data_IF_341201664532
#
_entry.id   IF_341201664532
#
_cell.length_a   1.000
_cell.length_b   1.000
_cell.length_c   1.000
_cell.angle_alpha   90.00
_cell.angle_beta   90.00
_cell.angle_gamma   90.00
#
_symmetry.space_group_name_H-M   'P 1'
#
loop_
_entity.id
_entity.type
_entity.pdbx_description
1 polymer ?
#
# COMPACT_ATOMS: atom_id res chain seq x y z
N UNK A 1 -12.52 -14.63 -3.23
CA UNK A 1 -11.12 -15.30 -3.57
C UNK A 1 -10.84 -16.27 -2.14
N UNK A 2 -11.59 -15.57 -1.16
CA UNK A 2 -11.02 -16.46 0.33
C UNK A 2 -11.94 -17.54 0.59
N UNK A 3 -13.32 -17.77 0.00
CA UNK A 3 -14.39 -18.92 -0.14
C UNK A 3 -13.74 -19.96 -1.11
N UNK A 4 -13.12 -19.49 -2.15
CA UNK A 4 -12.40 -20.27 -3.22
C UNK A 4 -11.32 -21.11 -2.51
N UNK A 5 -10.96 -20.61 -1.66
CA UNK A 5 -9.18 -21.05 -1.03
C UNK A 5 -9.81 -22.11 -0.38
N UNK A 6 -10.36 -21.58 0.86
CA UNK A 6 -11.24 -22.51 2.31
C UNK A 6 -11.91 -23.86 1.56
N UNK A 7 -12.68 -23.95 0.43
CA UNK A 7 -13.38 -24.40 0.06
C UNK A 7 -12.61 -26.20 -0.89
N UNK A 8 -11.30 -25.97 -1.36
CA UNK A 8 -10.26 -26.80 -1.80
C UNK A 8 -9.41 -27.09 -1.00
N UNK A 9 -9.31 -28.60 -0.35
CA UNK A 9 -8.92 -29.68 0.29
C UNK A 9 -7.44 -29.53 -0.49
N UNK A 10 -6.74 -28.49 -0.98
CA UNK A 10 -5.65 -28.62 -1.98
C UNK A 10 -4.45 -28.62 -1.22
N UNK A 11 -3.30 -29.38 -1.12
CA UNK A 11 -2.37 -29.73 -0.78
C UNK A 11 -1.17 -28.22 -1.04
N UNK A 12 -1.54 -27.24 -1.48
CA UNK A 12 -1.15 -25.74 -2.10
C UNK A 12 -1.13 -24.86 -1.06
N UNK A 13 0.34 -24.68 -1.15
CA UNK A 13 0.55 -23.67 0.16
C UNK A 13 0.16 -22.40 -0.89
N UNK A 14 -0.71 -21.12 -0.85
CA UNK A 14 -0.94 -20.31 -1.45
C UNK A 14 -0.10 -19.42 -0.11
N UNK A 15 0.72 -18.31 -1.11
CA UNK A 15 0.78 -16.98 -0.32
C UNK A 15 0.13 -15.68 -1.51
N UNK A 16 -0.62 -14.84 -0.43
CA UNK A 16 -1.20 -14.34 -0.80
C UNK A 16 -0.44 -12.45 -1.09
N UNK A 17 0.10 -11.79 -1.95
CA UNK A 17 0.34 -10.98 -1.54
C UNK A 17 -0.20 -9.59 -2.09
N UNK A 18 -0.73 -8.81 -1.21
CA UNK A 18 -1.25 -7.62 -1.32
C UNK A 18 -1.55 -6.66 -0.25
N UNK A 19 -0.87 -5.55 -0.25
CA UNK A 19 -0.89 -4.18 0.33
C UNK A 19 -2.63 -3.45 0.82
N UNK A 20 -2.68 -3.85 1.79
CA UNK A 20 -4.41 -3.64 2.21
C UNK A 20 -4.81 -4.78 2.31
N UNK A 21 -4.62 -5.67 2.07
CA UNK A 21 -5.50 -6.83 2.00
C UNK A 21 -6.68 -7.42 3.30
N UNK A 22 -6.31 -6.52 4.50
CA UNK A 22 -6.95 -6.73 5.23
C UNK A 22 -7.84 -6.17 5.94
N UNK A 23 -8.15 -4.89 4.84
CA UNK A 23 -9.10 -4.05 4.69
C UNK A 23 -10.61 -4.78 3.74
N UNK A 24 -10.28 -5.21 2.64
CA UNK A 24 -11.20 -5.86 2.84
C UNK A 24 -11.79 -7.38 3.39
N UNK A 25 -11.04 -7.88 4.27
CA UNK A 25 -10.48 -9.12 4.85
C UNK A 25 -10.73 -9.21 6.45
N UNK A 26 -11.18 -8.15 7.18
CA UNK A 26 -10.34 -7.92 8.40
C UNK A 26 -10.21 -9.30 9.44
N UNK A 27 -11.02 -9.96 9.23
CA UNK A 27 -10.35 -11.89 10.01
C UNK A 27 -9.29 -12.80 9.77
N UNK A 28 -8.99 -11.36 8.21
CA UNK A 28 -7.17 -12.18 8.51
C UNK A 28 -6.41 -11.52 9.13
N UNK A 29 -6.74 -10.60 10.24
CA UNK A 29 -5.96 -9.93 11.19
C UNK A 29 -6.35 -10.39 12.31
N UNK A 30 -5.90 -10.86 13.48
CA UNK A 30 -6.86 -10.95 15.15
C UNK A 30 -6.86 -9.52 15.59
N UNK A 31 -7.76 -9.31 15.97
CA UNK A 31 -8.04 -7.77 16.57
C UNK A 31 -7.67 -7.74 17.70
N UNK A 32 -6.47 -8.82 18.20
CA UNK A 32 -6.12 -8.76 19.39
C UNK A 32 -4.46 -8.22 19.36
N UNK A 33 -4.12 -7.87 18.12
CA UNK A 33 -2.92 -7.34 17.82
C UNK A 33 -2.58 -6.23 18.10
N UNK A 34 -1.32 -5.82 18.97
CA UNK A 34 -1.31 -4.68 19.01
C UNK A 34 -0.16 -4.49 18.28
N UNK A 35 -0.31 -3.65 17.41
CA UNK A 35 0.86 -3.23 16.04
C UNK A 35 2.22 -2.74 16.65
N UNK A 36 3.18 -3.13 16.43
CA UNK A 36 4.83 -2.52 16.68
C UNK A 36 5.00 -1.74 15.11
N UNK A 37 5.72 -0.96 15.55
CA UNK A 37 6.76 -0.03 14.16
C UNK A 37 6.91 -1.41 13.66
N UNK A 38 7.65 -2.51 13.75
CA UNK A 38 7.73 -3.23 12.60
C UNK A 38 6.54 -4.01 11.76
N UNK A 39 5.52 -4.27 12.29
CA UNK A 39 3.86 -4.33 11.67
C UNK A 39 3.97 -3.65 10.90
N UNK A 40 3.93 -2.09 11.35
CA UNK A 40 3.63 -1.10 10.23
C UNK A 40 3.88 -1.41 9.01
N UNK A 41 5.65 -1.48 9.37
CA UNK A 41 6.38 -1.73 8.21
C UNK A 41 5.75 -3.13 6.87
N UNK A 42 5.25 -4.35 8.31
CA UNK A 42 5.01 -5.38 7.05
C UNK A 42 3.72 -5.48 6.58
N UNK A 43 2.75 -5.01 7.31
CA UNK A 43 1.76 -5.16 6.94
C UNK A 43 0.94 -3.84 6.13
N UNK A 44 1.61 -2.41 6.36
CA UNK A 44 1.60 -1.62 5.72
C UNK A 44 1.58 -1.64 4.26
N UNK A 45 1.74 -0.44 4.04
CA UNK A 45 2.05 0.03 2.16
C UNK A 45 3.61 0.06 1.78
N UNK A 46 4.32 -1.62 1.34
CA UNK A 46 5.79 -1.35 1.22
C UNK A 46 6.64 -0.43 0.42
N UNK A 47 5.82 0.42 -0.34
CA UNK A 47 6.42 1.54 -1.14
C UNK A 47 6.42 2.36 -0.55
N UNK A 48 5.98 2.58 0.80
CA UNK A 48 6.61 3.51 1.75
C UNK A 48 7.73 3.02 2.68
N UNK A 49 8.27 2.02 2.75
CA UNK A 49 9.51 1.33 3.52
C UNK A 49 10.28 1.06 3.08
N UNK A 50 10.00 -0.23 1.80
CA UNK A 50 10.93 -1.41 1.65
C UNK A 50 10.99 -1.67 -0.19
N UNK A 51 9.60 -0.97 -0.37
CA UNK A 51 9.65 -1.64 -2.19
C UNK A 51 9.80 -0.03 -2.90
N UNK A 52 10.74 -0.46 -3.89
CA UNK A 52 10.86 0.09 -5.33
C UNK A 52 10.77 -1.07 -6.74
N UNK A 53 10.17 -0.85 -7.47
CA UNK A 53 10.07 -1.51 -8.63
C UNK A 53 10.74 -0.59 -9.88
N UNK A 54 11.61 -2.05 -10.71
CA UNK A 54 12.33 -1.32 -11.63
C UNK A 54 11.88 -2.01 -12.93
N UNK A 55 11.34 -1.12 -13.55
CA UNK A 55 10.95 -1.95 -15.06
C UNK A 55 11.58 -2.24 -15.98
N UNK A 56 11.30 -3.20 -16.86
CA UNK A 56 12.65 -3.20 -17.90
C UNK A 56 13.09 -2.22 -19.21
N UNK A 57 12.62 -0.73 -19.37
CA UNK A 57 12.64 0.00 -19.56
C UNK A 57 13.23 1.05 -19.15
N UNK A 58 13.96 0.61 -17.61
CA UNK A 58 14.57 1.38 -16.20
C UNK A 58 13.76 2.45 -15.84
N UNK A 59 12.17 2.68 -15.98
CA UNK A 59 11.92 3.32 -15.02
C UNK A 59 11.03 2.58 -13.88
N UNK A 60 11.10 3.77 -12.96
CA UNK A 60 11.35 2.97 -11.67
C UNK A 60 9.74 3.55 -11.06
N UNK A 61 8.92 2.74 -9.90
CA UNK A 61 7.94 3.09 -9.93
C UNK A 61 7.69 2.42 -8.24
N UNK A 62 7.33 3.29 -7.03
CA UNK A 62 7.07 2.70 -6.20
C UNK A 62 6.79 1.43 -5.43
N UNK A 63 5.52 0.84 -6.62
CA UNK A 63 4.84 -0.22 -6.76
C UNK A 63 4.12 -0.70 -8.19
N UNK A 64 3.88 -2.10 -8.62
CA UNK A 64 3.54 -2.38 -9.66
C UNK A 64 2.00 -1.52 -10.05
N UNK A 65 1.09 -1.35 -8.91
CA UNK A 65 0.03 -0.38 -8.71
C UNK A 65 0.50 0.45 -9.47
N UNK A 66 1.42 1.60 -9.45
CA UNK A 66 1.61 2.88 -10.25
C UNK A 66 1.68 2.64 -11.98
N UNK A 67 1.91 1.37 -12.47
CA UNK A 67 1.84 0.96 -13.98
C UNK A 67 0.24 1.95 -14.33
N UNK A 68 0.89 2.48 -15.51
CA UNK A 68 0.00 3.40 -16.16
C UNK A 68 -0.90 4.79 -15.08
N UNK A 69 -0.31 4.72 -14.36
CA UNK A 69 -0.59 5.84 -13.76
C UNK A 69 0.41 7.38 -14.16
N UNK A 70 -0.37 8.19 -14.78
CA UNK A 70 0.11 9.56 -15.25
C UNK A 70 0.85 10.33 -14.10
N UNK A 71 2.34 9.92 -14.18
CA UNK A 71 3.25 10.72 -12.81
C UNK A 71 4.58 10.47 -13.84
N UNK A 72 5.49 11.31 -12.89
CA UNK A 72 6.62 11.45 -13.81
C UNK A 72 7.31 10.49 -13.16
N UNK A 73 8.00 9.98 -13.92
CA UNK A 73 8.77 8.70 -13.76
C UNK A 73 10.44 9.09 -13.37
N UNK A 74 10.98 8.40 -12.46
CA UNK A 74 12.11 8.53 -12.76
C UNK A 74 12.41 7.16 -13.76
N UNK A 75 13.96 7.04 -13.74
CA UNK A 75 14.57 6.44 -14.75
C UNK A 75 15.96 5.36 -14.09
N UNK A 76 16.42 4.65 -13.80
CA UNK A 76 17.52 4.00 -13.22
C UNK A 76 18.73 4.02 -14.17
N UNK A 77 18.82 3.87 -15.46
CA UNK A 77 19.61 4.63 -16.24
C UNK A 77 20.27 5.64 -16.01
N UNK A 78 19.49 6.86 -15.55
CA UNK A 78 19.49 7.95 -15.70
C UNK A 78 19.90 8.57 -13.87
N UNK A 79 19.43 8.28 -13.19
CA UNK A 79 19.03 8.35 -11.63
C UNK A 79 19.94 7.54 -10.77
N UNK A 80 20.84 7.67 -9.66
CA UNK A 80 21.10 6.90 -8.59
C UNK A 80 19.84 6.45 -7.50
N UNK A 81 19.63 5.52 -7.64
CA UNK A 81 17.93 4.86 -6.88
C UNK A 81 18.05 5.42 -5.51
N UNK A 82 19.05 6.14 -4.72
CA UNK A 82 18.81 6.42 -3.29
C UNK A 82 18.57 7.62 -3.56
N UNK A 83 18.96 8.63 -4.12
CA UNK A 83 18.62 9.89 -4.45
C UNK A 83 16.76 9.53 -5.45
N UNK A 84 16.61 9.06 -5.86
CA UNK A 84 14.68 8.44 -6.14
C UNK A 84 14.21 8.02 -4.99
N UNK A 85 14.88 7.03 -4.30
CA UNK A 85 14.27 6.69 -2.72
C UNK A 85 13.87 8.02 -1.89
N UNK A 86 15.15 9.03 -1.61
CA UNK A 86 15.05 9.81 -0.85
C UNK A 86 13.94 10.89 -0.97
N UNK A 87 14.46 11.40 -2.27
CA UNK A 87 14.14 12.84 -2.44
C UNK A 87 13.47 13.29 -3.80
N UNK A 88 13.04 12.00 -4.33
CA UNK A 88 11.46 12.25 -5.65
C UNK A 88 9.96 12.58 -4.60
N UNK A 89 9.42 13.62 -5.12
CA UNK A 89 8.41 14.27 -4.40
C UNK A 89 7.53 12.97 -4.18
N UNK A 90 7.49 12.08 -5.03
CA UNK A 90 6.16 10.87 -5.13
C UNK A 90 6.24 10.06 -4.35
N UNK A 91 7.84 9.59 -3.53
CA UNK A 91 8.01 8.72 -2.64
C UNK A 91 7.89 9.26 -1.10
N UNK A 92 8.22 10.88 -1.66
CA UNK A 92 8.20 11.71 -0.38
C UNK A 92 6.34 11.98 -0.03
N UNK A 93 5.58 11.95 -0.79
CA UNK A 93 4.03 12.07 -1.29
C UNK A 93 3.43 10.84 -0.12
N UNK A 94 3.98 9.83 -0.58
CA UNK A 94 3.27 8.24 -0.34
C UNK A 94 4.27 8.56 1.55
N UNK A 95 5.10 8.60 1.66
CA UNK A 95 5.67 8.33 3.02
C UNK A 95 4.88 9.21 3.96
N UNK A 96 4.60 10.59 3.98
CA UNK A 96 3.56 11.54 4.62
C UNK A 96 2.73 11.40 4.63
N UNK A 97 2.20 11.07 3.47
CA UNK A 97 0.41 10.80 3.55
C UNK A 97 -0.36 10.20 4.99
N UNK A 98 -1.39 11.16 5.66
CA UNK A 98 -2.31 10.70 6.47
C UNK A 98 -3.61 11.07 6.61
N UNK A 99 -4.34 10.44 6.19
CA UNK A 99 -6.06 10.54 6.38
C UNK A 99 -6.97 11.26 7.26
N UNK A 100 -7.37 11.94 7.09
CA UNK A 100 -7.92 12.75 7.88
C UNK A 100 -9.87 12.57 7.84
N UNK A 101 -10.05 11.07 7.30
CA UNK A 101 -11.17 10.77 7.49
C UNK A 101 -11.70 10.20 8.26
N UNK A 102 -12.91 10.78 9.06
CA UNK A 102 -13.78 10.54 10.48
C UNK A 102 -13.86 8.87 10.77
N UNK A 103 -14.23 8.26 10.09
CA UNK A 103 -14.08 6.75 9.61
C UNK A 103 -13.01 6.05 9.97
N UNK A 104 -11.66 6.41 9.48
CA UNK A 104 -10.15 5.99 9.30
C UNK A 104 -9.64 6.45 10.89
N UNK A 105 -9.84 8.03 11.24
CA UNK A 105 -9.59 8.02 12.42
C UNK A 105 -10.03 7.12 14.17
N UNK A 106 -11.36 6.78 13.31
CA UNK A 106 -11.97 6.09 14.76
C UNK A 106 -11.64 4.20 14.78
N UNK A 107 -10.61 3.94 13.33
CA UNK A 107 -10.43 2.26 13.11
C UNK A 107 -8.97 2.19 13.80
N UNK A 108 -9.65 0.94 14.44
CA UNK A 108 -7.88 0.14 14.65
C UNK A 108 -7.23 0.02 13.63
N UNK A 109 -7.31 -0.52 12.46
CA UNK A 109 -5.93 -0.66 11.43
C UNK A 109 -5.78 0.71 11.82
N UNK A 110 -6.05 1.66 11.54
CA UNK A 110 -5.59 3.53 11.14
C UNK A 110 -3.95 3.07 10.89
N UNK A 111 -3.21 2.39 11.71
CA UNK A 111 -1.86 2.59 12.24
C UNK A 111 -1.10 1.76 10.76
N UNK A 112 -1.93 0.97 10.22
CA UNK A 112 -0.87 0.21 9.35
C UNK A 112 -1.81 0.70 7.69
N UNK A 113 -2.94 0.94 7.90
CA UNK A 113 -3.93 1.18 6.71
C UNK A 113 -3.45 2.61 6.41
N UNK A 114 -3.65 3.93 7.08
CA UNK A 114 -3.33 5.05 6.83
C UNK A 114 -4.07 5.70 6.28
N UNK A 115 -5.29 4.92 6.08
CA UNK A 115 -6.74 5.53 4.89
C UNK A 115 -6.33 4.21 3.66
N UNK A 116 -6.02 3.97 3.83
CA UNK A 116 -5.54 3.11 2.28
C UNK A 116 -4.35 3.25 1.14
N UNK A 117 -4.61 2.53 -0.15
CA UNK A 117 -4.00 2.92 -1.08
C UNK A 117 -3.35 4.00 -1.95
N UNK A 118 -2.36 4.29 -1.73
CA UNK A 118 -1.68 5.54 -2.39
C UNK A 118 -2.31 6.16 -3.87
N UNK A 119 -2.18 4.93 -4.51
CA UNK A 119 -2.86 5.22 -6.01
C UNK A 119 -3.99 5.29 -6.38
N UNK A 120 -4.76 4.76 -5.64
CA UNK A 120 -6.11 5.38 -5.05
C UNK A 120 -6.06 6.57 -4.62
N UNK A 121 -5.87 7.23 -4.01
CA UNK A 121 -5.59 8.56 -3.44
C UNK A 121 -5.03 9.68 -4.34
N UNK A 122 -4.60 9.33 -4.89
CA UNK A 122 -4.00 10.45 -6.00
C UNK A 122 -4.97 10.52 -7.49
N UNK A 123 -5.78 9.63 -7.29
CA UNK A 123 -7.02 9.66 -7.72
C UNK A 123 -8.39 10.52 -7.39
N UNK A 124 -8.22 10.96 -6.38
CA UNK A 124 -9.28 11.45 -5.41
C UNK A 124 -9.35 13.15 -5.48
N UNK A 125 -9.97 13.67 -5.46
CA UNK A 125 -10.50 15.40 -5.93
C UNK A 125 -10.27 15.56 -4.36
N UNK A 126 -10.59 14.99 -3.12
CA UNK A 126 -10.30 15.37 -1.82
C UNK A 126 -9.61 14.76 -0.95
N UNK A 127 -7.88 14.64 -1.50
CA UNK A 127 -6.86 13.71 -0.89
C UNK A 127 -6.93 13.48 0.86
N UNK A 128 -6.97 14.68 1.50
CA UNK A 128 -7.07 14.95 2.73
C UNK A 128 -8.17 13.73 3.37
N UNK A 129 -9.32 13.70 3.01
CA UNK A 129 -10.48 13.06 3.46
C UNK A 129 -10.64 11.77 3.09
N UNK A 130 -9.22 10.84 2.53
CA UNK A 130 -9.76 10.18 1.55
C UNK A 130 -9.97 8.99 2.51
N UNK A 131 -10.15 8.06 2.04
CA UNK A 131 -10.58 6.74 2.28
C UNK A 131 -10.85 5.61 1.12
N UNK A 132 -10.02 4.50 1.48
CA UNK A 132 -10.09 3.73 0.62
C UNK A 132 -11.30 2.95 -0.24
N UNK A 133 -11.83 3.40 -1.81
CA UNK A 133 -12.92 2.67 -2.27
C UNK A 133 -13.05 1.20 -1.58
N UNK A 134 -11.98 0.47 -1.79
CA UNK A 134 -11.65 -1.00 -1.51
C UNK A 134 -12.06 -1.22 0.27
N UNK A 135 -12.28 -0.66 0.86
CA UNK A 135 -12.40 -0.55 2.52
C UNK A 135 -13.66 -1.08 2.64
N UNK A 136 -14.03 -2.17 3.29
CA UNK A 136 -15.35 -2.56 3.43
C UNK A 136 -15.26 -2.23 5.20
N UNK A 137 -14.37 -1.64 6.09
CA UNK A 137 -14.59 -1.17 7.44
C UNK A 137 -15.95 -0.49 7.84
#
# INVERSE_FOLDING_TARGET
VTDYITQREANLNFATEGCHLFTAYPELINNSIEFSEFDEMYYGCRAKYTKMEIMSNGDILPCIAFLGVNQTKQNAFEKDLLDVWYDDPLYGGIRSFRTKNSKCLSCGLLKICEGGCYVNLIKEKSPKYFRDPVCNL
#
